data_IF_511291225745
#
_entry.id   IF_511291225745
#
_cell.length_a   1.000
_cell.length_b   1.000
_cell.length_c   1.000
_cell.angle_alpha   90.00
_cell.angle_beta   90.00
_cell.angle_gamma   90.00
#
_symmetry.space_group_name_H-M   'P 1'
#
loop_
_entity.id
_entity.type
_entity.pdbx_description
1 polymer ?
#
# COMPACT_ATOMS: atom_id res chain seq x y z
N UNK A 1 5.33 -9.08 3.82
CA UNK A 1 3.77 -10.12 3.46
C UNK A 1 3.53 -10.01 1.64
N UNK A 2 3.59 -10.94 0.92
CA UNK A 2 3.37 -11.09 -0.34
C UNK A 2 1.86 -11.94 -0.41
N UNK A 3 0.90 -11.88 -1.25
CA UNK A 3 -0.56 -12.50 -1.44
C UNK A 3 -0.96 -11.36 -2.41
N UNK A 4 -2.02 -11.92 -2.31
CA UNK A 4 -3.52 -11.25 -2.61
C UNK A 4 -4.70 -10.61 -1.71
N UNK A 5 -4.18 -9.58 -1.77
CA UNK A 5 -5.30 -8.98 0.06
C UNK A 5 -6.26 -8.37 -1.28
N UNK A 6 -7.62 -8.16 0.05
CA UNK A 6 -8.96 -8.17 -1.00
C UNK A 6 -9.60 -6.82 0.51
N UNK A 7 -10.31 -6.08 -0.32
CA UNK A 7 -10.55 -4.71 0.50
C UNK A 7 -12.40 -5.23 1.13
N UNK A 8 -13.19 -4.42 1.75
CA UNK A 8 -13.74 -3.87 2.21
C UNK A 8 -14.89 -4.43 1.15
N UNK A 9 -14.94 -4.01 -0.11
CA UNK A 9 -15.45 -3.82 -1.41
C UNK A 9 -15.17 -4.70 -2.50
N UNK A 10 -14.84 -5.89 -1.80
CA UNK A 10 -14.15 -6.72 -2.97
C UNK A 10 -12.93 -6.69 -4.07
N UNK A 11 -12.59 -5.30 -4.13
CA UNK A 11 -11.33 -4.95 -4.97
C UNK A 11 -9.91 -5.77 -3.89
N UNK A 12 -9.18 -6.76 -5.32
CA UNK A 12 -7.94 -7.48 -4.98
C UNK A 12 -6.79 -6.48 -5.24
N UNK A 13 -6.01 -6.34 -4.88
CA UNK A 13 -4.74 -6.61 -5.28
C UNK A 13 -3.37 -7.64 -4.86
N UNK A 14 -2.71 -7.59 -6.33
CA UNK A 14 -1.74 -8.50 -5.57
C UNK A 14 0.02 -8.16 -5.73
N UNK A 15 0.51 -8.20 -4.10
CA UNK A 15 1.48 -7.58 -3.18
C UNK A 15 2.63 -7.90 -3.27
N UNK A 16 3.43 -7.64 -3.69
CA UNK A 16 5.16 -7.75 -3.06
C UNK A 16 5.75 -7.15 -2.47
N UNK A 17 6.33 -7.49 -1.31
CA UNK A 17 7.44 -7.53 -0.40
C UNK A 17 8.45 -7.58 -0.76
N UNK A 18 9.66 -6.42 -1.07
CA UNK A 18 11.00 -6.53 -1.40
C UNK A 18 11.69 -6.52 -0.76
N UNK A 19 11.75 -5.56 0.62
CA UNK A 19 12.22 -5.20 2.13
C UNK A 19 11.57 -4.88 2.98
N UNK A 20 11.50 -5.50 4.43
CA UNK A 20 10.89 -4.87 5.41
C UNK A 20 12.29 -4.38 6.43
N UNK A 21 12.27 -3.49 7.34
CA UNK A 21 13.18 -2.83 8.33
C UNK A 21 12.46 -2.42 9.71
N UNK A 22 13.32 -2.48 10.28
CA UNK A 22 12.97 -2.04 11.87
C UNK A 22 12.65 -2.96 12.59
N UNK A 23 11.98 -2.45 14.07
CA UNK A 23 11.79 -3.51 15.25
C UNK A 23 9.88 -3.06 15.27
N UNK A 24 9.41 -4.30 15.35
CA UNK A 24 7.49 -4.50 15.43
C UNK A 24 7.95 -3.72 17.03
N UNK A 25 6.80 -2.39 17.15
CA UNK A 25 5.72 -1.92 15.97
C UNK A 25 6.87 -1.25 15.26
N UNK A 26 7.58 0.14 15.50
CA UNK A 26 7.87 0.31 14.96
C UNK A 26 9.32 -0.44 13.41
N UNK A 27 8.22 -0.86 12.28
CA UNK A 27 8.74 -1.08 10.95
C UNK A 27 8.61 -0.25 10.12
N UNK A 28 9.18 -0.32 8.75
CA UNK A 28 8.69 -0.18 7.40
C UNK A 28 8.96 -1.35 6.57
N UNK A 29 7.80 -1.33 5.67
CA UNK A 29 7.77 -2.12 4.72
C UNK A 29 7.69 -1.38 3.20
N UNK A 30 8.37 -2.01 2.28
CA UNK A 30 8.38 -1.71 1.07
C UNK A 30 8.91 -2.63 -0.19
N UNK A 31 7.59 -2.19 -1.45
CA UNK A 31 7.18 -3.18 -2.09
C UNK A 31 6.48 -2.61 -3.20
N UNK A 32 5.53 -3.70 -4.06
CA UNK A 32 4.94 -3.04 -5.16
C UNK A 32 3.36 -4.31 -5.03
N UNK A 33 2.95 -3.53 -5.45
CA UNK A 33 0.97 -4.21 -5.96
C UNK A 33 0.91 -4.15 -7.79
N UNK A 34 0.13 -5.03 -7.77
CA UNK A 34 -0.59 -4.63 -8.94
C UNK A 34 -2.06 -4.62 -8.91
N UNK A 35 -3.11 -3.66 -9.04
CA UNK A 35 -3.97 -3.86 -8.95
C UNK A 35 -5.29 -3.45 -10.07
N UNK A 36 -6.01 -4.49 -10.54
CA UNK A 36 -7.00 -4.61 -11.99
C UNK A 36 -7.83 -3.52 -11.82
N UNK A 37 -8.21 -2.87 -11.46
CA UNK A 37 -9.15 -1.47 -11.15
C UNK A 37 -7.59 -0.61 -11.63
N UNK A 38 -6.92 -0.44 -11.59
CA UNK A 38 -5.84 0.35 -12.02
C UNK A 38 -6.01 1.80 -11.21
N UNK A 39 -6.84 1.17 -9.82
CA UNK A 39 -6.32 2.42 -8.85
C UNK A 39 -5.71 2.39 -7.93
N UNK A 40 -4.86 3.31 -7.18
CA UNK A 40 -4.09 3.39 -5.78
C UNK A 40 -4.49 2.88 -4.82
N UNK A 41 -3.95 2.08 -3.97
CA UNK A 41 -4.51 1.46 -2.88
C UNK A 41 -3.68 1.40 -1.44
N UNK A 42 -3.83 0.88 -0.36
CA UNK A 42 -2.70 1.46 0.66
C UNK A 42 -2.03 -0.06 1.19
N UNK A 43 -1.56 -0.35 1.71
CA UNK A 43 -0.68 -1.44 2.03
C UNK A 43 -1.76 -2.78 2.88
N UNK A 44 -1.92 -3.72 1.91
CA UNK A 44 -2.43 -4.64 2.02
C UNK A 44 -3.90 -4.63 1.69
N UNK A 45 -4.17 -3.33 0.80
CA UNK A 45 -5.32 -3.23 0.59
C UNK A 45 -6.35 -2.96 1.62
N UNK A 46 -5.54 -2.32 2.35
CA UNK A 46 -6.72 -1.99 3.74
C UNK A 46 -7.50 -0.50 3.57
N UNK A 47 -8.84 -0.81 4.20
CA UNK A 47 -9.85 0.39 4.05
C UNK A 47 -9.52 1.66 4.67
N UNK A 48 -8.82 2.33 4.08
CA UNK A 48 -8.52 3.81 4.63
C UNK A 48 -8.75 4.87 3.02
N UNK A 49 -8.55 6.26 3.56
CA UNK A 49 -8.71 6.85 2.43
C UNK A 49 -7.17 7.32 1.52
N UNK A 50 -7.26 7.63 0.80
CA UNK A 50 -6.15 7.97 0.48
C UNK A 50 -5.92 9.70 -0.05
N UNK A 51 -5.07 10.12 -0.27
CA UNK A 51 -4.95 11.71 -0.34
C UNK A 51 -3.85 11.93 -1.22
N UNK A 52 -4.26 12.55 -2.27
CA UNK A 52 -3.41 12.35 -3.88
C UNK A 52 -2.22 13.91 -3.32
N UNK A 53 -1.30 13.57 -3.54
CA UNK A 53 -0.13 14.59 -3.58
C UNK A 53 0.92 14.03 -4.24
N UNK A 54 1.24 15.55 -5.64
CA UNK A 54 2.88 15.17 -5.94
C UNK A 54 3.15 13.90 -6.28
N UNK A 55 2.09 13.58 -7.39
CA UNK A 55 2.55 12.29 -8.34
C UNK A 55 2.30 11.09 -6.63
N UNK A 56 2.14 10.96 -5.96
CA UNK A 56 1.56 9.75 -5.33
C UNK A 56 0.24 10.17 -4.11
N UNK A 57 -0.34 9.28 -3.45
CA UNK A 57 -1.14 9.08 -2.53
C UNK A 57 -0.61 8.72 -1.09
N UNK A 58 -0.45 9.41 -0.24
CA UNK A 58 -0.74 9.26 1.32
C UNK A 58 -1.98 8.76 1.82
N UNK A 59 -1.64 7.63 2.88
CA UNK A 59 -3.06 7.24 3.66
C UNK A 59 -2.39 7.21 5.06
N UNK A 60 -3.15 6.99 6.05
CA UNK A 60 -3.14 6.96 7.65
C UNK A 60 -3.93 6.08 7.80
N UNK A 61 -3.97 5.36 8.54
CA UNK A 61 -4.65 4.67 9.33
C UNK A 61 -4.51 4.96 11.54
N UNK A 62 -4.68 4.13 12.49
CA UNK A 62 -4.66 4.19 13.52
C UNK A 62 -3.06 4.80 14.11
N UNK A 63 -2.76 5.48 14.75
CA UNK A 63 -1.53 5.85 15.46
C UNK A 63 -0.97 6.87 14.67
N UNK A 64 0.29 6.23 14.35
CA UNK A 64 1.11 7.02 13.60
C UNK A 64 1.46 6.08 12.40
N UNK A 65 0.63 4.63 11.99
CA UNK A 65 0.75 3.88 10.97
C UNK A 65 0.47 4.66 9.67
N UNK A 66 0.96 4.72 8.71
CA UNK A 66 0.71 5.07 7.34
C UNK A 66 1.53 4.44 5.93
N UNK A 67 1.08 5.11 5.05
CA UNK A 67 2.06 4.88 3.79
C UNK A 67 1.82 5.82 2.80
N UNK A 68 2.79 5.51 1.85
CA UNK A 68 2.83 5.94 0.54
C UNK A 68 2.32 4.93 -0.43
N UNK A 69 1.18 5.10 -1.45
CA UNK A 69 1.48 4.81 -2.94
C UNK A 69 1.82 4.98 -4.24
N UNK A 70 2.25 4.97 -5.43
CA UNK A 70 2.98 5.67 -6.46
C UNK A 70 2.83 4.84 -7.71
N UNK A 71 1.84 5.39 -7.94
CA UNK A 71 1.85 4.90 -9.65
C UNK A 71 3.31 4.63 -10.46
N UNK A 72 3.47 3.12 -11.43
CA UNK A 72 5.26 2.65 -11.62
C UNK A 72 4.29 2.09 -13.35
N UNK A 73 3.22 1.81 -13.15
CA UNK A 73 2.69 1.63 -15.11
C UNK A 73 1.63 0.91 -15.04
N UNK A 74 0.76 0.69 -15.74
CA UNK A 74 -0.24 -0.05 -15.86
C UNK A 74 -0.68 -0.98 -15.07
N UNK A 75 -1.55 -0.43 -14.04
CA UNK A 75 -2.07 -0.79 -12.98
C UNK A 75 -0.84 -1.39 -11.73
N UNK A 76 0.20 -1.16 -11.99
CA UNK A 76 1.52 -1.05 -11.07
C UNK A 76 1.80 0.00 -10.05
N UNK A 77 1.64 -0.50 -9.07
CA UNK A 77 2.26 0.83 -7.78
C UNK A 77 3.34 0.12 -7.05
N UNK A 78 4.43 1.34 -6.62
CA UNK A 78 4.89 1.11 -5.66
C UNK A 78 4.37 1.55 -4.45
N UNK A 79 4.52 1.11 -3.40
CA UNK A 79 4.08 1.46 -1.51
C UNK A 79 5.36 1.45 -0.66
N UNK A 80 5.37 2.47 0.44
CA UNK A 80 5.71 2.53 1.33
C UNK A 80 4.58 2.32 2.78
N UNK A 81 5.00 1.58 3.65
CA UNK A 81 3.62 1.61 5.18
C UNK A 81 5.33 1.06 6.00
N UNK A 82 3.97 2.02 7.05
CA UNK A 82 5.05 2.42 8.80
C UNK A 82 4.34 2.06 9.36
N UNK A 83 4.84 1.31 10.69
CA UNK A 83 3.81 1.03 11.83
C UNK A 83 5.06 1.09 13.14
#
# INVERSE_FOLDING_TARGET
MDGVFRNSESEEIVQFTYTGKGIIPASKYYGFYYSPSDQPQAFQNVDVNLEAENGYWKWHDEGDNGGITKKIGNGWYYYEAWF
#
